data_IF_377286427670
#
_entry.id   IF_377286427670
#
_cell.length_a   1.000
_cell.length_b   1.000
_cell.length_c   1.000
_cell.angle_alpha   90.00
_cell.angle_beta   90.00
_cell.angle_gamma   90.00
#
_symmetry.space_group_name_H-M   'P 1'
#
loop_
_entity.id
_entity.type
_entity.pdbx_description
1 polymer ?
#
# COMPACT_ATOMS: atom_id res chain seq x y z
N UNK A 1 52.03 42.37 35.11
CA UNK A 1 51.41 42.33 36.31
C UNK A 1 49.61 42.74 36.56
N UNK A 2 48.87 42.23 36.93
CA UNK A 2 48.32 41.95 38.41
C UNK A 2 47.34 42.80 38.34
N UNK A 3 46.37 42.62 38.56
CA UNK A 3 45.09 42.89 38.90
C UNK A 3 44.17 44.40 39.39
N UNK A 4 43.14 44.40 38.81
CA UNK A 4 42.15 44.79 40.04
C UNK A 4 40.53 44.25 39.53
N UNK A 5 40.13 43.47 40.34
CA UNK A 5 38.87 43.38 40.72
C UNK A 5 37.91 45.00 40.83
N UNK A 6 36.70 45.30 40.51
CA UNK A 6 35.70 45.72 40.95
C UNK A 6 34.29 44.92 41.07
N UNK A 7 33.92 44.81 42.37
CA UNK A 7 32.27 44.69 42.45
C UNK A 7 31.35 45.53 42.52
N UNK A 8 29.99 45.60 42.60
CA UNK A 8 28.18 45.83 42.75
C UNK A 8 28.34 46.31 41.65
N UNK A 9 27.05 46.40 40.71
CA UNK A 9 25.74 46.30 41.43
C UNK A 9 24.80 45.45 40.84
N UNK A 10 24.38 45.34 41.62
CA UNK A 10 23.13 44.56 41.44
C UNK A 10 22.01 45.49 41.11
N UNK A 11 20.89 44.73 39.60
CA UNK A 11 19.57 46.15 39.13
C UNK A 11 19.10 44.65 38.20
N UNK A 12 18.39 43.96 38.99
CA UNK A 12 16.74 42.97 38.49
C UNK A 12 16.07 44.35 37.82
N UNK A 13 15.98 44.41 36.43
CA UNK A 13 14.84 44.49 35.93
C UNK A 13 14.18 43.63 34.96
N UNK A 14 13.52 42.53 35.37
CA UNK A 14 12.56 42.12 35.04
C UNK A 14 11.17 43.33 34.70
N UNK A 15 11.56 42.85 32.96
CA UNK A 15 10.35 43.38 31.99
C UNK A 15 9.78 42.34 31.24
N UNK A 16 8.87 41.37 31.79
CA UNK A 16 7.86 40.84 30.85
C UNK A 16 7.33 41.83 29.62
N UNK A 17 7.16 41.80 28.33
CA UNK A 17 6.32 41.09 27.59
C UNK A 17 6.35 41.19 26.09
N UNK A 18 6.11 39.71 25.79
CA UNK A 18 4.87 39.63 25.76
C UNK A 18 3.78 39.85 24.36
N UNK A 19 4.25 39.06 23.34
CA UNK A 19 3.78 39.15 21.71
C UNK A 19 3.74 37.40 21.78
N UNK A 20 2.77 36.79 22.16
CA UNK A 20 2.36 35.82 21.61
C UNK A 20 1.43 36.23 20.46
N UNK A 21 1.92 35.77 19.08
CA UNK A 21 1.80 35.53 17.70
C UNK A 21 0.50 34.48 18.18
N UNK A 22 -0.59 34.55 17.13
CA UNK A 22 -1.75 33.94 16.58
C UNK A 22 -0.84 32.43 16.29
N UNK A 23 -1.29 31.23 17.78
CA UNK A 23 -1.24 29.92 17.24
C UNK A 23 -1.92 29.78 16.31
N UNK A 24 -1.75 29.93 15.04
CA UNK A 24 -2.63 28.85 14.16
C UNK A 24 -2.83 27.60 14.45
N UNK A 25 -4.41 27.08 14.68
CA UNK A 25 -4.41 25.94 15.26
C UNK A 25 -4.39 25.20 14.07
N UNK A 26 -2.80 24.43 13.73
CA UNK A 26 -2.58 22.93 13.39
C UNK A 26 -3.26 22.54 13.95
N UNK A 27 -4.65 21.77 13.53
CA UNK A 27 -5.46 20.81 13.54
C UNK A 27 -4.59 19.32 14.29
N UNK A 28 -4.59 19.33 15.22
CA UNK A 28 -3.99 17.84 15.94
C UNK A 28 -3.97 16.52 15.11
N UNK A 29 -2.86 16.37 14.54
CA UNK A 29 -3.05 15.10 14.04
C UNK A 29 -3.35 13.82 14.00
N UNK A 30 -4.84 13.37 13.94
CA UNK A 30 -5.55 12.64 14.60
C UNK A 30 -4.72 11.19 15.77
N UNK A 31 -4.21 11.66 16.91
CA UNK A 31 -3.07 11.16 17.27
C UNK A 31 -3.73 9.52 17.64
N UNK A 32 -3.12 8.88 17.26
CA UNK A 32 -3.55 7.06 17.58
C UNK A 32 -2.17 6.39 18.67
N UNK A 33 -2.35 6.03 19.81
CA UNK A 33 -1.95 5.02 20.41
C UNK A 33 -0.86 4.39 19.77
N UNK A 34 0.53 3.91 20.38
CA UNK A 34 1.13 2.69 19.69
C UNK A 34 0.76 1.45 19.11
N UNK A 35 -0.69 1.38 20.91
CA UNK A 35 -0.71 -0.13 20.90
C UNK A 35 -1.94 -0.09 19.46
N UNK A 36 -3.17 0.77 19.64
CA UNK A 36 -3.56 0.70 18.97
C UNK A 36 -3.17 1.18 16.91
N UNK A 37 -2.16 1.53 16.75
CA UNK A 37 -0.82 1.06 15.66
C UNK A 37 -1.07 -0.32 15.54
N UNK A 38 -0.09 -0.60 16.20
CA UNK A 38 0.25 -2.07 16.28
C UNK A 38 -1.05 -3.17 16.20
N UNK A 39 -1.84 -2.70 16.49
CA UNK A 39 -3.10 -3.70 16.38
C UNK A 39 -4.40 -3.27 15.20
N UNK A 40 -3.71 -1.98 14.17
CA UNK A 40 -4.29 -2.61 12.67
C UNK A 40 -2.88 -2.32 11.59
N UNK A 41 -1.79 -2.57 12.03
CA UNK A 41 -0.80 -3.45 10.92
C UNK A 41 -1.05 -5.00 11.33
N UNK A 42 -1.59 -5.17 12.73
CA UNK A 42 -1.57 -6.77 12.81
C UNK A 42 -2.72 -7.18 11.95
N UNK A 43 -3.96 -6.51 12.22
CA UNK A 43 -5.00 -6.88 11.34
C UNK A 43 -4.79 -6.97 9.95
N UNK A 44 -3.94 -5.47 9.57
CA UNK A 44 -3.96 -5.39 8.04
C UNK A 44 -3.35 -6.48 7.38
N UNK A 45 -2.13 -6.60 8.13
CA UNK A 45 -1.39 -7.99 7.62
C UNK A 45 -2.49 -9.20 7.35
N UNK A 46 -3.14 -9.87 8.71
CA UNK A 46 -3.86 -10.75 8.62
C UNK A 46 -4.62 -10.50 7.22
N UNK A 47 -5.32 -9.38 7.11
CA UNK A 47 -6.31 -9.97 5.94
C UNK A 47 -5.56 -9.55 4.22
N UNK A 48 -4.62 -8.46 4.31
CA UNK A 48 -4.19 -8.66 3.26
C UNK A 48 -3.56 -9.94 3.02
N UNK A 49 -2.85 -10.86 3.98
CA UNK A 49 -2.47 -12.83 3.78
C UNK A 49 -3.81 -13.45 3.73
N UNK A 50 -4.48 -13.05 4.09
CA UNK A 50 -6.15 -13.81 3.93
C UNK A 50 -6.37 -13.21 2.27
N UNK A 51 -6.41 -12.36 1.65
CA UNK A 51 -7.38 -12.13 0.82
C UNK A 51 -6.26 -12.59 -0.28
N UNK A 52 -4.82 -12.51 -0.44
CA UNK A 52 -3.86 -12.89 -1.15
C UNK A 52 -4.03 -14.78 -1.06
N UNK A 53 -4.00 -15.52 0.41
CA UNK A 53 -4.45 -17.05 -0.35
C UNK A 53 -5.73 -17.06 -0.76
N UNK A 54 -6.70 -16.29 -0.92
CA UNK A 54 -7.93 -16.72 -1.35
C UNK A 54 -8.13 -16.40 -2.79
N UNK A 55 -7.60 -15.37 -2.96
CA UNK A 55 -7.15 -15.13 -4.68
C UNK A 55 -6.28 -16.04 -5.19
N UNK A 56 -5.06 -16.25 -4.95
CA UNK A 56 -4.22 -17.71 -5.43
C UNK A 56 -4.49 -18.85 -5.25
N UNK A 57 -5.24 -18.88 -4.55
CA UNK A 57 -6.04 -20.52 -4.40
C UNK A 57 -6.88 -20.70 -5.54
N UNK A 58 -7.89 -19.81 -5.58
CA UNK A 58 -8.88 -19.52 -6.27
C UNK A 58 -8.58 -19.83 -7.75
N UNK A 59 -7.27 -18.49 -8.15
CA UNK A 59 -6.60 -18.69 -9.55
C UNK A 59 -5.51 -20.30 -9.80
N UNK A 60 -5.25 -20.79 -9.04
CA UNK A 60 -4.92 -22.02 -8.89
C UNK A 60 -5.65 -23.39 -9.47
N UNK A 61 -6.91 -23.24 -8.53
CA UNK A 61 -7.82 -24.23 -8.90
C UNK A 61 -8.33 -24.24 -10.09
N UNK A 62 -8.65 -22.40 -10.99
CA UNK A 62 -8.96 -22.26 -11.87
C UNK A 62 -7.68 -23.14 -13.19
N UNK A 63 -6.73 -22.40 -12.82
CA UNK A 63 -5.94 -23.12 -13.63
C UNK A 63 -5.76 -24.78 -14.01
N UNK A 64 -5.92 -24.93 -12.86
CA UNK A 64 -6.11 -26.71 -12.62
C UNK A 64 -6.96 -27.29 -13.51
N UNK A 65 -8.18 -26.25 -13.55
CA UNK A 65 -9.20 -27.45 -13.95
C UNK A 65 -9.56 -26.65 -15.13
N UNK A 66 -9.24 -25.34 -15.87
CA UNK A 66 -9.82 -25.31 -16.87
C UNK A 66 -8.02 -24.21 -17.66
N UNK A 67 -7.36 -24.56 -17.48
CA UNK A 67 -5.85 -23.82 -18.03
C UNK A 67 -5.42 -22.57 -17.85
N UNK A 68 -5.29 -22.16 -18.36
CA UNK A 68 -4.40 -20.36 -17.91
C UNK A 68 -5.38 -19.96 -18.80
N UNK A 69 -5.95 -20.25 -20.10
CA UNK A 69 -7.30 -19.54 -20.44
C UNK A 69 -8.42 -19.16 -19.78
N UNK A 70 -9.05 -20.39 -19.17
CA UNK A 70 -9.84 -20.15 -18.12
C UNK A 70 -9.96 -19.38 -17.13
N UNK A 71 -8.43 -19.63 -16.31
CA UNK A 71 -8.40 -18.42 -15.64
C UNK A 71 -7.94 -16.86 -16.13
N UNK A 72 -7.93 -16.90 -17.00
CA UNK A 72 -7.85 -15.21 -17.67
C UNK A 72 -9.24 -14.78 -17.91
N UNK A 73 -10.05 -15.94 -18.95
CA UNK A 73 -11.55 -15.47 -19.03
C UNK A 73 -12.41 -15.13 -17.81
N UNK A 74 -11.87 -15.18 -16.27
CA UNK A 74 -12.67 -15.10 -14.66
C UNK A 74 -11.91 -14.33 -14.01
N UNK A 75 -10.59 -13.86 -14.53
CA UNK A 75 -9.91 -13.25 -13.33
C UNK A 75 -10.40 -12.04 -12.15
N UNK A 76 -10.99 -11.46 -12.84
CA UNK A 76 -11.91 -10.49 -12.61
C UNK A 76 -12.99 -10.62 -11.61
N UNK A 77 -13.74 -11.37 -11.94
CA UNK A 77 -14.79 -12.25 -11.30
C UNK A 77 -14.19 -12.63 -10.13
N UNK A 78 -13.25 -13.77 -10.40
CA UNK A 78 -12.53 -14.04 -8.79
C UNK A 78 -12.29 -13.86 -7.99
N UNK A 79 -11.62 -12.37 -8.75
CA UNK A 79 -11.19 -11.01 -8.18
C UNK A 79 -11.95 -10.60 -7.17
N UNK A 80 -12.61 -9.60 -7.75
CA UNK A 80 -14.34 -9.00 -7.26
C UNK A 80 -15.02 -9.88 -6.06
N UNK A 81 -15.38 -11.49 -6.60
CA UNK A 81 -16.42 -12.20 -5.84
C UNK A 81 -15.28 -12.46 -4.46
N UNK A 82 -14.10 -13.16 -4.14
CA UNK A 82 -13.56 -13.15 -3.13
C UNK A 82 -12.90 -12.13 -2.55
N UNK A 83 -12.55 -10.50 -2.86
CA UNK A 83 -12.33 -9.70 -2.61
C UNK A 83 -13.82 -9.12 -1.44
N UNK A 84 -14.51 -9.10 -2.56
CA UNK A 84 -16.09 -8.62 -1.55
C UNK A 84 -16.73 -9.59 -0.29
N UNK A 85 -16.09 -11.09 -0.27
CA UNK A 85 -16.65 -11.70 0.59
C UNK A 85 -15.80 -11.16 1.67
N UNK A 86 -14.67 -11.26 1.86
CA UNK A 86 -13.66 -10.91 3.08
C UNK A 86 -14.19 -9.48 3.69
N UNK A 87 -13.89 -8.44 2.81
CA UNK A 87 -14.41 -7.05 2.97
C UNK A 87 -15.65 -7.46 3.81
N UNK A 88 -16.52 -7.77 3.37
CA UNK A 88 -17.75 -8.06 4.45
C UNK A 88 -17.95 -9.04 5.57
N UNK A 89 -17.03 -9.70 5.65
CA UNK A 89 -16.05 -10.83 6.97
C UNK A 89 -15.39 -9.79 8.35
N UNK A 90 -15.12 -8.89 7.30
CA UNK A 90 -14.06 -8.29 8.20
C UNK A 90 -14.78 -6.60 8.51
N UNK A 91 -15.53 -6.21 7.64
CA UNK A 91 -16.24 -5.23 7.65
C UNK A 91 -15.55 -3.99 7.38
N UNK A 92 -14.37 -4.12 6.36
CA UNK A 92 -13.08 -3.16 5.62
C UNK A 92 -13.74 -3.05 4.52
N UNK A 93 -12.86 -2.27 3.51
CA UNK A 93 -13.03 -1.73 1.94
C UNK A 93 -11.28 -2.32 1.58
N UNK A 94 -10.90 -3.32 0.79
CA UNK A 94 -10.46 -3.87 0.43
C UNK A 94 -9.93 -3.87 -1.16
N UNK A 95 -8.85 -2.68 -1.51
CA UNK A 95 -8.28 -2.85 -3.22
C UNK A 95 -7.29 -3.45 -3.14
N UNK A 96 -6.89 -3.59 -4.26
CA UNK A 96 -5.37 -4.02 -5.19
C UNK A 96 -5.47 -2.97 -5.78
N UNK A 97 -3.96 -1.91 -6.05
CA UNK A 97 -3.43 -0.98 -6.98
C UNK A 97 -1.96 -1.24 -7.01
N UNK A 98 -1.78 -0.34 -7.74
CA UNK A 98 -0.49 -0.03 -8.84
C UNK A 98 -0.37 0.60 -9.98
N UNK A 99 0.77 0.93 -9.97
CA UNK A 99 1.16 2.20 -10.95
C UNK A 99 1.18 1.28 -12.55
N UNK A 100 1.00 -0.08 -12.65
CA UNK A 100 0.36 -0.74 -13.90
C UNK A 100 -0.15 -1.75 -13.78
N UNK A 101 -1.65 -1.11 -14.25
CA UNK A 101 -2.72 -2.26 -14.00
C UNK A 101 -3.03 -2.88 -14.63
N UNK A 102 -3.83 -3.76 -14.80
CA UNK A 102 -4.50 -4.66 -15.81
C UNK A 102 -5.72 -3.94 -15.58
N UNK A 103 -6.89 -4.58 -14.70
CA UNK A 103 -8.08 -3.78 -14.54
C UNK A 103 -8.11 -2.39 -14.26
N UNK A 104 -8.83 -1.52 -15.12
CA UNK A 104 -8.77 -0.05 -14.67
C UNK A 104 -9.32 0.24 -13.68
N UNK A 105 -10.17 -0.22 -12.92
CA UNK A 105 -10.60 -0.15 -11.58
C UNK A 105 -9.70 -0.11 -10.41
N UNK A 106 -8.69 -0.29 -10.64
CA UNK A 106 -7.35 -0.61 -9.75
C UNK A 106 -6.71 0.40 -9.86
N UNK A 107 -6.79 1.80 -10.60
CA UNK A 107 -6.12 2.53 -10.44
C UNK A 107 -5.67 2.80 -9.07
N UNK A 108 -4.63 3.77 -8.86
CA UNK A 108 -4.23 4.50 -7.85
C UNK A 108 -4.97 5.85 -7.71
N UNK A 109 -5.03 6.27 -6.24
CA UNK A 109 -5.79 7.54 -6.22
C UNK A 109 -4.22 8.41 -6.08
N UNK A 110 -3.69 9.72 -6.32
CA UNK A 110 -3.09 10.42 -5.88
C UNK A 110 -2.27 9.66 -4.40
N UNK A 111 -2.68 9.48 -3.67
CA UNK A 111 -2.02 9.23 -2.57
C UNK A 111 -1.35 7.93 -2.29
N UNK A 112 -2.65 7.06 -2.51
CA UNK A 112 -1.51 5.51 -3.31
C UNK A 112 -0.89 5.68 -4.20
N UNK A 113 -0.74 6.35 -5.49
CA UNK A 113 0.22 6.81 -6.23
C UNK A 113 1.96 7.18 -5.56
N UNK A 114 1.26 8.09 -4.88
CA UNK A 114 2.96 8.67 -3.95
C UNK A 114 3.47 7.58 -3.33
N UNK A 115 2.48 6.99 -2.32
CA UNK A 115 3.02 5.08 -1.57
C UNK A 115 3.24 4.33 -2.72
N UNK A 116 2.57 3.88 -3.68
CA UNK A 116 3.47 3.06 -5.05
C UNK A 116 4.67 3.15 -5.04
N UNK A 117 4.91 4.73 -5.55
CA UNK A 117 6.64 5.66 -5.74
C UNK A 117 8.00 5.38 -4.78
N UNK A 118 6.62 5.20 -3.31
CA UNK A 118 7.86 5.38 -2.46
C UNK A 118 8.54 3.67 -2.17
N UNK A 119 7.51 2.72 -2.05
CA UNK A 119 7.72 1.13 -2.24
C UNK A 119 8.33 0.67 -3.68
N UNK A 120 7.86 1.40 -4.75
CA UNK A 120 9.29 0.86 -5.91
C UNK A 120 10.55 1.15 -5.53
N UNK A 121 10.80 2.64 -4.99
CA UNK A 121 12.05 3.46 -4.69
C UNK A 121 12.44 1.94 -4.09
N UNK A 122 11.55 1.70 -2.70
CA UNK A 122 12.74 0.60 -1.59
C UNK A 122 12.65 -0.64 -2.25
N UNK A 123 12.00 -0.95 -2.68
CA UNK A 123 12.38 -2.31 -4.05
C UNK A 123 13.32 -2.53 -4.73
N UNK A 124 13.71 -0.84 -5.34
CA UNK A 124 14.82 -1.17 -6.05
C UNK A 124 16.22 -0.49 -5.55
N UNK A 125 15.74 -0.20 -4.17
CA UNK A 125 17.23 0.15 -2.86
C UNK A 125 17.25 -1.23 -2.23
N UNK A 126 16.61 -2.45 -2.73
CA UNK A 126 16.83 -3.66 -1.90
C UNK A 126 16.31 -3.69 -0.68
N UNK A 127 15.26 -2.74 0.04
CA UNK A 127 15.10 -2.11 1.05
C UNK A 127 14.01 -3.42 1.75
N UNK A 128 13.27 -3.34 2.56
CA UNK A 128 12.72 -3.93 3.30
C UNK A 128 11.21 -3.32 3.06
N UNK A 129 10.28 -4.05 2.45
CA UNK A 129 9.04 -3.37 2.38
C UNK A 129 7.56 -3.52 3.37
N UNK A 130 8.41 -2.96 4.53
CA UNK A 130 7.20 -3.11 5.53
C UNK A 130 6.09 -2.27 4.98
N UNK A 131 4.60 -2.57 6.35
CA UNK A 131 3.53 -2.52 6.15
C UNK A 131 3.41 -0.93 6.83
N UNK A 132 2.32 0.01 5.99
CA UNK A 132 2.24 1.52 6.14
C UNK A 132 1.02 1.69 6.74
N UNK A 133 0.60 2.67 7.80
CA UNK A 133 -0.69 3.03 7.80
C UNK A 133 -0.86 4.35 8.00
N UNK A 134 -1.91 4.89 7.17
CA UNK A 134 -2.17 6.21 6.90
C UNK A 134 -3.41 6.83 7.84
N UNK A 135 -3.61 7.68 8.46
CA UNK A 135 -5.03 8.32 9.03
C UNK A 135 -5.44 9.36 8.94
N UNK A 136 -6.08 9.77 7.79
CA UNK A 136 -6.56 10.62 6.97
C UNK A 136 -7.63 11.56 7.90
N UNK A 137 -7.99 10.81 9.15
CA UNK A 137 -9.06 11.54 9.80
C UNK A 137 -9.05 10.76 11.11
N UNK A 138 -9.95 10.98 12.09
CA UNK A 138 -10.05 10.33 13.36
C UNK A 138 -10.83 9.23 13.25
N UNK A 139 -11.99 9.27 12.19
CA UNK A 139 -12.88 7.64 11.94
C UNK A 139 -12.38 6.77 10.43
N UNK A 140 -11.20 6.85 10.04
CA UNK A 140 -10.28 6.38 9.13
C UNK A 140 -9.36 5.68 9.40
N UNK A 141 -9.25 4.72 9.17
CA UNK A 141 -7.47 3.82 9.09
C UNK A 141 -7.10 3.60 7.93
N UNK A 142 -6.18 3.52 7.30
CA UNK A 142 -5.82 3.03 5.47
C UNK A 142 -4.09 1.77 6.06
N UNK A 143 -4.68 0.95 5.86
CA UNK A 143 -3.59 0.04 6.02
C UNK A 143 -2.55 0.02 4.54
N UNK A 144 -1.47 -0.32 4.44
CA UNK A 144 -0.85 -0.57 3.25
C UNK A 144 -0.13 -1.51 3.17
N UNK A 145 0.13 -2.71 2.27
CA UNK A 145 1.46 -4.04 2.32
C UNK A 145 1.66 -4.37 0.97
N UNK A 146 3.07 -4.28 0.79
CA UNK A 146 3.48 -4.79 -0.84
C UNK A 146 2.85 -6.27 -1.40
N UNK A 147 2.47 -5.75 -2.76
CA UNK A 147 2.35 -7.44 -2.86
C UNK A 147 3.96 -7.49 -4.16
N UNK A 148 4.70 -8.51 -4.18
CA UNK A 148 5.85 -8.99 -4.86
C UNK A 148 5.48 -10.05 -5.86
N UNK A 149 5.48 -10.33 -6.39
CA UNK A 149 5.90 -11.19 -7.74
C UNK A 149 6.58 -12.82 -7.32
N UNK A 150 5.57 -13.43 -7.61
CA UNK A 150 5.64 -14.69 -7.25
C UNK A 150 5.82 -15.90 -8.73
N UNK A 151 6.49 -17.02 -8.75
CA UNK A 151 6.42 -17.52 -9.87
C UNK A 151 5.64 -17.90 -10.93
N UNK A 152 4.47 -18.09 -9.95
CA UNK A 152 2.95 -18.58 -10.62
C UNK A 152 2.60 -17.17 -11.00
N UNK A 153 2.70 -16.12 -10.62
CA UNK A 153 2.55 -14.40 -11.33
C UNK A 153 3.22 -14.37 -12.63
N UNK A 154 3.91 -14.60 -13.09
CA UNK A 154 4.64 -14.47 -14.01
C UNK A 154 4.42 -14.88 -15.46
N UNK A 155 3.29 -16.44 -15.38
CA UNK A 155 2.61 -16.73 -16.38
C UNK A 155 1.51 -16.14 -17.03
N UNK A 156 1.05 -14.79 -16.36
CA UNK A 156 0.04 -13.71 -16.72
C UNK A 156 0.91 -12.43 -16.72
N UNK A 157 1.67 -11.76 -15.59
CA UNK A 157 2.35 -10.65 -15.35
C UNK A 157 3.52 -10.87 -16.01
N UNK A 158 4.26 -11.71 -16.37
CA UNK A 158 5.91 -11.65 -16.95
C UNK A 158 5.86 -10.93 -18.38
N UNK A 159 7.25 -11.10 -18.81
CA UNK A 159 7.62 -10.64 -20.15
C UNK A 159 7.05 -11.70 -21.23
N UNK A 160 6.55 -10.96 -22.00
CA UNK A 160 5.71 -11.79 -23.10
C UNK A 160 6.98 -12.31 -23.69
N UNK A 161 6.60 -13.79 -24.10
CA UNK A 161 7.90 -14.35 -25.51
C UNK A 161 8.90 -15.03 -24.09
N UNK A 162 8.55 -14.85 -22.95
CA UNK A 162 9.93 -15.48 -22.17
C UNK A 162 9.43 -15.97 -21.29
N UNK A 163 8.84 -15.31 -20.02
CA UNK A 163 7.99 -16.11 -18.85
C UNK A 163 6.73 -16.00 -19.30
N UNK A 164 6.43 -15.37 -20.51
CA UNK A 164 4.68 -15.13 -20.26
C UNK A 164 4.73 -15.97 -21.68
N UNK A 165 3.73 -16.92 -22.10
CA UNK A 165 3.55 -17.04 -23.94
C UNK A 165 3.12 -15.80 -24.77
N UNK A 166 3.10 -16.45 -25.51
CA UNK A 166 2.24 -15.26 -26.65
C UNK A 166 0.74 -15.38 -26.97
N UNK A 167 0.88 -16.63 -26.89
CA UNK A 167 -1.03 -16.94 -26.40
C UNK A 167 -1.74 -16.38 -25.63
N UNK A 168 -0.52 -16.43 -24.15
CA UNK A 168 -1.28 -16.16 -23.64
C UNK A 168 -1.33 -14.44 -23.03
N UNK A 169 -0.27 -13.99 -24.02
CA UNK A 169 -0.55 -12.45 -23.65
C UNK A 169 -1.48 -11.86 -24.66
N UNK A 170 -1.90 -13.11 -25.78
CA UNK A 170 -2.67 -12.16 -26.60
C UNK A 170 -4.34 -12.12 -26.24
N UNK A 171 -4.65 -13.29 -25.03
CA UNK A 171 -5.96 -13.43 -24.59
C UNK A 171 -5.98 -12.35 -23.69
N UNK A 172 -5.02 -12.14 -22.97
CA UNK A 172 -4.27 -10.59 -22.05
C UNK A 172 -4.98 -9.84 -23.02
N UNK A 173 -4.25 -9.00 -23.80
CA UNK A 173 -4.55 -8.24 -24.33
C UNK A 173 -6.32 -7.99 -25.08
N UNK A 174 -7.02 -9.24 -25.91
CA UNK A 174 -8.32 -9.01 -26.03
C UNK A 174 -8.87 -8.75 -25.10
N UNK A 175 -9.07 -9.34 -23.65
CA UNK A 175 -9.84 -9.24 -22.72
C UNK A 175 -9.58 -8.01 -22.03
N UNK A 176 -7.98 -7.53 -21.85
CA UNK A 176 -7.38 -6.10 -21.32
C UNK A 176 -6.91 -5.14 -21.80
N UNK A 177 -7.36 -4.86 -23.26
CA UNK A 177 -6.89 -3.91 -24.03
C UNK A 177 -6.01 -2.74 -23.42
N UNK A 178 -5.73 -2.17 -22.72
CA UNK A 178 -4.90 -1.41 -21.57
C UNK A 178 -4.64 -1.81 -20.98
N UNK A 179 -4.22 -3.28 -20.65
CA UNK A 179 -3.70 -3.65 -19.72
C UNK A 179 -2.20 -3.00 -19.84
N UNK A 180 -1.41 -2.86 -18.58
CA UNK A 180 -0.17 -2.05 -18.25
C UNK A 180 0.76 -3.32 -17.42
N UNK A 181 -0.41 -4.26 -16.67
CA UNK A 181 0.69 -4.90 -15.95
C UNK A 181 1.35 -6.61 -16.29
N UNK A 182 1.97 -5.96 -17.47
CA UNK A 182 3.14 -6.84 -17.84
C UNK A 182 5.00 -6.47 -17.64
N UNK A 183 5.60 -7.49 -18.28
CA UNK A 183 7.10 -7.40 -18.04
C UNK A 183 7.80 -7.46 -16.28
N UNK A 184 6.74 -7.87 -15.75
CA UNK A 184 7.49 -8.05 -14.22
C UNK A 184 8.30 -9.22 -14.27
N UNK A 185 9.32 -9.52 -12.90
CA UNK A 185 10.31 -10.25 -13.03
C UNK A 185 9.98 -11.03 -11.49
N UNK A 186 10.59 -12.24 -11.14
CA UNK A 186 10.21 -12.82 -9.75
C UNK A 186 10.27 -12.09 -8.44
N UNK A 187 9.83 -12.08 -7.38
CA UNK A 187 10.48 -10.97 -7.10
C UNK A 187 10.09 -9.83 -6.58
N UNK A 188 9.80 -8.86 -7.69
CA UNK A 188 9.78 -6.94 -8.24
C UNK A 188 7.97 -6.80 -7.60
N UNK A 189 7.87 -5.55 -7.11
CA UNK A 189 7.67 -4.69 -6.47
C UNK A 189 6.49 -4.73 -8.08
N UNK A 190 5.00 -5.00 -7.34
CA UNK A 190 3.86 -5.43 -8.36
C UNK A 190 2.67 -3.87 -7.74
N UNK A 191 2.58 -3.99 -6.76
CA UNK A 191 1.24 -2.96 -6.13
C UNK A 191 1.61 -3.15 -4.64
N UNK A 192 0.11 -2.39 -3.70
CA UNK A 192 -0.19 -2.61 -2.50
C UNK A 192 -1.58 -3.46 -2.68
N UNK A 193 -2.09 -3.97 -1.69
CA UNK A 193 -3.25 -4.16 -0.87
C UNK A 193 -3.08 -2.95 -0.27
N UNK A 194 -4.44 -2.29 -0.41
CA UNK A 194 -5.23 -0.67 -0.07
C UNK A 194 -6.41 -1.42 1.28
N UNK A 195 -5.80 -1.12 2.11
CA UNK A 195 -7.26 -2.27 3.11
C UNK A 195 -7.96 -0.53 4.10
N UNK A 196 -9.16 -0.46 3.90
CA UNK A 196 -9.61 0.65 5.09
C UNK A 196 -10.50 0.09 6.28
N UNK A 197 -10.21 0.35 7.20
CA UNK A 197 -10.84 0.33 8.46
C UNK A 197 -11.86 1.47 8.64
N UNK A 198 -12.92 1.30 9.20
CA UNK A 198 -13.54 2.33 9.63
C UNK A 198 -13.68 2.13 11.32
N UNK A 199 -12.93 3.51 12.02
CA UNK A 199 -12.15 3.73 13.28
C UNK A 199 -13.74 4.13 14.19
#
# INVERSE_FOLDING_TARGET
MRNLFWLVALSALMYSCGSAGPKENLAEEPAMSEMERAEYLEMGSQIAQRSFKALSGKLKAEISENGMEGAIAKCDLYAASTIDSIQKAFGVSIKRTALRTRNQENKPTDEEKHLLKLYERADYAGEELKPMLLIPDSSTVKFFSAIKMQALCLNCHGEPGTTMSEEIYAKIIEKYPTDKAIGYKLGEFRGLWSIEFKR
#
